data_IF_881435328723
#
_entry.id   IF_881435328723
#
_cell.length_a   1.000
_cell.length_b   1.000
_cell.length_c   1.000
_cell.angle_alpha   90.00
_cell.angle_beta   90.00
_cell.angle_gamma   90.00
#
_symmetry.space_group_name_H-M   'P 1'
#
loop_
_entity.id
_entity.type
_entity.pdbx_description
1 polymer ?
#
# COMPACT_ATOMS: atom_id res chain seq x y z
N UNK A 1 13.29 8.04 21.26
CA UNK A 1 12.46 8.28 19.41
C UNK A 1 13.76 7.65 18.86
N UNK A 2 15.04 7.38 19.22
CA UNK A 2 16.33 6.34 18.71
C UNK A 2 15.92 4.87 17.79
N UNK A 3 15.21 4.31 19.54
CA UNK A 3 14.93 2.79 19.57
C UNK A 3 14.09 2.56 18.54
N UNK A 4 13.23 3.27 18.79
CA UNK A 4 11.58 3.15 18.03
C UNK A 4 11.51 2.79 16.55
N UNK A 5 12.47 4.21 16.15
CA UNK A 5 13.08 4.31 14.81
C UNK A 5 13.91 3.60 14.14
N UNK A 6 14.95 2.69 15.14
CA UNK A 6 15.59 1.76 14.53
C UNK A 6 14.94 0.24 14.41
N UNK A 7 13.48 -0.11 15.25
CA UNK A 7 13.01 -1.14 15.58
C UNK A 7 11.43 -1.35 14.06
N UNK A 8 11.17 0.20 14.28
CA UNK A 8 10.46 0.12 12.62
C UNK A 8 11.05 0.32 11.56
N UNK A 9 12.46 0.48 10.94
CA UNK A 9 13.18 0.69 10.26
C UNK A 9 13.71 -1.23 9.74
N UNK A 10 13.99 -2.09 11.08
CA UNK A 10 14.57 -2.98 10.98
C UNK A 10 13.05 -4.49 10.88
N UNK A 11 12.03 -3.76 11.10
CA UNK A 11 10.79 -4.41 10.78
C UNK A 11 10.59 -4.07 9.29
N UNK A 12 10.32 -3.22 8.61
CA UNK A 12 10.36 -2.51 7.46
C UNK A 12 11.21 -3.38 6.41
N UNK A 13 12.45 -3.60 6.66
CA UNK A 13 13.49 -4.19 5.54
C UNK A 13 13.20 -5.51 6.22
N UNK A 14 12.91 -5.97 7.07
CA UNK A 14 12.85 -7.77 7.29
C UNK A 14 11.38 -7.81 6.25
N UNK A 15 10.09 -7.24 6.42
CA UNK A 15 9.23 -7.68 5.76
C UNK A 15 9.68 -7.57 4.16
N UNK A 16 10.67 -6.11 3.81
CA UNK A 16 10.75 -5.89 2.51
C UNK A 16 11.62 -6.96 1.64
N UNK A 17 12.58 -7.89 2.53
CA UNK A 17 13.43 -8.82 1.84
C UNK A 17 12.80 -10.35 2.21
N UNK A 18 12.20 -10.50 2.88
CA UNK A 18 11.10 -11.55 2.90
C UNK A 18 10.15 -11.44 2.02
N UNK A 19 9.64 -10.29 1.54
CA UNK A 19 8.70 -10.53 0.55
C UNK A 19 9.04 -10.42 -1.15
N UNK A 20 10.42 -10.14 -0.98
CA UNK A 20 11.36 -10.09 -2.39
C UNK A 20 11.65 -11.82 -2.49
N UNK A 21 12.13 -12.56 -1.13
CA UNK A 21 12.88 -13.89 -1.75
C UNK A 21 11.69 -14.47 -1.40
N UNK A 22 10.34 -14.17 -1.35
CA UNK A 22 8.92 -15.11 -1.12
C UNK A 22 8.63 -15.12 -2.96
N UNK A 23 9.29 -14.93 -3.74
CA UNK A 23 9.12 -15.12 -5.24
C UNK A 23 7.27 -14.52 -5.57
N UNK A 24 7.34 -12.94 -5.14
CA UNK A 24 6.09 -12.27 -5.06
C UNK A 24 4.66 -12.66 -4.45
N UNK A 25 5.48 -13.40 -3.26
CA UNK A 25 4.37 -14.54 -2.72
C UNK A 25 3.03 -13.74 -2.43
N UNK A 26 2.30 -14.87 -1.49
CA UNK A 26 1.13 -14.52 -0.81
C UNK A 26 1.40 -14.38 0.75
N UNK A 27 0.68 -13.13 1.17
CA UNK A 27 1.39 -12.65 2.72
C UNK A 27 -0.19 -12.80 3.26
N UNK A 28 0.10 -12.18 4.33
CA UNK A 28 -0.94 -11.39 5.49
C UNK A 28 -1.28 -10.29 5.33
N UNK A 29 -2.91 -9.36 4.72
CA UNK A 29 -3.07 -8.44 4.83
C UNK A 29 -2.22 -7.49 6.13
N UNK A 30 -2.58 -8.10 7.34
CA UNK A 30 -2.32 -7.50 8.65
C UNK A 30 -0.79 -7.28 8.82
N UNK A 31 -0.01 -8.21 8.38
CA UNK A 31 1.16 -8.26 8.35
C UNK A 31 1.80 -6.83 7.43
N UNK A 32 1.14 -6.90 5.99
CA UNK A 32 1.55 -6.01 5.00
C UNK A 32 1.06 -4.13 5.59
N UNK A 33 0.01 -4.06 7.00
CA UNK A 33 -0.23 -3.10 7.53
C UNK A 33 0.47 -2.77 8.40
N UNK A 34 1.07 -3.88 8.97
CA UNK A 34 2.38 -3.62 10.10
C UNK A 34 3.47 -2.69 9.31
N UNK A 35 3.89 -3.37 8.34
CA UNK A 35 4.93 -2.50 7.55
C UNK A 35 4.40 -1.32 7.19
N UNK A 36 3.35 -1.11 6.72
CA UNK A 36 2.82 0.01 6.24
C UNK A 36 2.73 1.25 7.37
N UNK A 37 2.35 0.82 8.34
CA UNK A 37 2.48 1.68 9.66
C UNK A 37 3.89 2.24 10.42
N UNK A 38 4.66 0.98 9.84
CA UNK A 38 6.44 1.13 10.64
C UNK A 38 7.15 2.27 9.67
N UNK A 39 6.80 1.65 8.25
CA UNK A 39 7.33 3.08 7.32
C UNK A 39 6.62 4.32 7.39
N UNK A 40 5.25 4.79 7.54
CA UNK A 40 4.53 6.07 7.75
C UNK A 40 5.22 6.44 9.35
N UNK A 41 5.62 5.83 10.25
CA UNK A 41 6.11 6.08 11.63
C UNK A 41 7.46 6.94 11.45
N UNK A 42 8.38 6.40 10.62
CA UNK A 42 9.49 6.48 10.50
C UNK A 42 9.54 7.82 9.42
N UNK A 43 8.54 8.25 8.49
CA UNK A 43 8.65 9.30 7.41
C UNK A 43 8.08 10.29 8.66
N UNK A 44 6.89 10.32 9.44
CA UNK A 44 6.42 11.36 10.11
C UNK A 44 7.30 11.93 11.38
N UNK A 45 8.33 10.69 11.70
CA UNK A 45 9.61 11.32 12.36
C UNK A 45 10.47 12.15 11.83
N UNK A 46 9.95 12.43 10.59
CA UNK A 46 11.08 13.33 9.56
C UNK A 46 10.37 14.63 9.23
N UNK A 47 9.14 14.30 8.83
CA UNK A 47 7.78 15.53 8.54
C UNK A 47 7.33 15.66 9.29
N UNK A 48 6.99 15.42 10.62
CA UNK A 48 6.30 15.74 11.88
C UNK A 48 4.88 16.26 11.58
N UNK A 49 4.44 17.73 11.68
CA UNK A 49 3.04 17.65 11.81
C UNK A 49 2.55 17.85 10.19
N UNK A 50 3.43 17.84 9.13
CA UNK A 50 3.49 18.26 7.74
C UNK A 50 2.89 16.59 7.28
N UNK A 51 2.86 15.57 8.07
CA UNK A 51 2.36 13.54 7.37
C UNK A 51 0.92 13.70 8.71
N UNK A 52 0.21 13.42 8.29
CA UNK A 52 -0.99 12.81 8.96
C UNK A 52 -1.63 11.73 8.54
N UNK A 53 -1.23 10.81 9.28
CA UNK A 53 -2.00 9.09 8.58
C UNK A 53 -3.12 9.05 8.97
N UNK A 54 -4.48 8.90 8.44
CA UNK A 54 -5.55 8.18 8.84
C UNK A 54 -5.73 6.50 8.42
N UNK A 55 -6.06 5.53 9.96
CA UNK A 55 -6.52 4.50 9.54
C UNK A 55 -7.51 3.86 9.72
N UNK A 56 -8.53 3.85 8.42
CA UNK A 56 -9.80 3.30 8.68
C UNK A 56 -10.48 1.64 8.63
N UNK A 57 -9.08 1.29 9.00
CA UNK A 57 -9.31 -0.24 9.11
C UNK A 57 -10.01 -1.67 10.53
N UNK A 58 -11.17 -1.52 10.10
CA UNK A 58 -11.92 -2.74 11.06
C UNK A 58 -10.23 -3.91 11.10
N UNK A 59 -10.82 -4.85 12.22
CA UNK A 59 -10.26 -6.07 12.84
C UNK A 59 -10.53 -7.16 11.47
N UNK A 60 -9.81 -7.18 10.67
CA UNK A 60 -9.77 -8.17 9.59
C UNK A 60 -8.28 -8.70 9.19
N UNK A 61 -8.05 -10.18 8.58
CA UNK A 61 -6.69 -10.44 8.22
C UNK A 61 -7.77 -11.45 6.94
N UNK A 62 -6.81 -11.63 6.22
CA UNK A 62 -7.20 -12.06 4.56
C UNK A 62 -5.83 -12.55 3.71
N UNK A 63 -5.44 -13.23 2.63
CA UNK A 63 -4.44 -13.68 2.10
C UNK A 63 -4.46 -12.31 0.93
N UNK A 64 -3.05 -11.84 0.59
CA UNK A 64 -3.19 -10.53 -0.61
C UNK A 64 -1.32 -10.95 -0.99
N UNK A 65 -1.55 -10.64 -2.11
CA UNK A 65 0.05 -10.32 -3.03
C UNK A 65 0.88 -9.40 -1.59
N UNK A 66 1.97 -9.80 -1.23
CA UNK A 66 2.61 -8.94 -0.73
C UNK A 66 3.17 -7.78 -2.02
N UNK A 67 3.80 -6.97 -0.64
CA UNK A 67 4.14 -5.54 -1.37
C UNK A 67 3.14 -5.08 -2.85
N UNK A 68 1.87 -4.99 -2.73
CA UNK A 68 0.65 -4.11 -2.92
C UNK A 68 0.23 -3.03 -2.42
N UNK A 69 0.29 -3.17 -1.34
CA UNK A 69 -0.47 -1.88 -0.37
C UNK A 69 0.83 -0.92 -0.12
N UNK A 70 2.05 -1.09 0.72
CA UNK A 70 3.21 -0.68 0.88
C UNK A 70 3.70 0.62 -0.13
N UNK A 71 3.84 0.00 -1.39
CA UNK A 71 4.38 0.81 -2.46
C UNK A 71 3.34 1.69 -2.50
N UNK A 72 2.33 1.85 -2.42
CA UNK A 72 0.88 3.18 -2.83
C UNK A 72 1.11 3.66 -1.74
N UNK A 73 1.06 3.14 -0.74
CA UNK A 73 1.59 4.24 0.85
C UNK A 73 3.02 5.10 0.27
N UNK A 74 4.06 4.43 0.39
CA UNK A 74 5.23 4.99 0.12
C UNK A 74 5.16 5.94 -1.43
N UNK A 75 4.66 5.91 -2.30
CA UNK A 75 4.60 6.93 -3.24
C UNK A 75 3.34 7.91 -2.82
N UNK A 76 2.73 7.81 -2.35
CA UNK A 76 1.69 9.01 -1.14
C UNK A 76 2.56 9.95 -0.40
N UNK A 77 3.22 9.21 0.04
CA UNK A 77 4.31 10.00 1.23
C UNK A 77 4.95 10.82 0.58
N UNK A 78 6.00 10.40 -0.52
CA UNK A 78 7.12 10.13 -1.23
C UNK A 78 6.79 11.34 -2.44
N UNK A 79 5.93 11.25 -3.19
CA UNK A 79 5.62 12.18 -4.23
C UNK A 79 4.38 12.81 -4.03
N UNK A 80 3.02 12.33 -3.29
CA UNK A 80 2.26 13.04 -2.80
C UNK A 80 2.45 14.31 -1.58
N UNK A 81 3.03 13.82 -0.58
CA UNK A 81 2.96 14.61 1.03
C UNK A 81 4.00 15.46 0.98
N UNK A 82 5.08 14.90 0.82
CA UNK A 82 6.32 15.10 0.90
C UNK A 82 6.71 16.93 -0.01
N UNK A 83 6.36 16.70 -1.21
CA UNK A 83 6.49 18.31 -2.33
C UNK A 83 5.61 19.02 -1.86
N UNK A 84 4.51 18.79 -1.06
CA UNK A 84 3.52 19.71 -0.94
C UNK A 84 3.95 20.46 0.41
N UNK A 85 3.93 22.00 0.10
CA UNK A 85 4.48 23.23 1.54
C UNK A 85 3.52 22.74 2.11
N UNK A 86 2.48 22.51 2.60
CA UNK A 86 1.77 22.73 4.07
C UNK A 86 2.07 20.97 4.54
N UNK A 87 2.49 20.18 4.05
CA UNK A 87 2.39 18.73 3.91
C UNK A 87 0.64 18.23 3.50
N UNK A 88 0.31 17.05 4.01
CA UNK A 88 -1.39 16.66 4.10
C UNK A 88 -1.35 15.30 4.99
N UNK A 89 -2.17 14.61 4.45
CA UNK A 89 -3.01 13.64 5.06
C UNK A 89 -2.78 12.49 3.93
N UNK A 90 -3.02 11.47 4.34
CA UNK A 90 -2.87 9.98 3.68
C UNK A 90 -3.81 9.20 4.37
N UNK A 91 -4.90 8.76 3.69
CA UNK A 91 -5.97 7.45 4.57
C UNK A 91 -5.75 6.68 3.69
N UNK A 92 -5.94 5.42 4.53
CA UNK A 92 -5.49 4.38 4.64
C UNK A 92 -7.40 3.46 4.91
N UNK A 93 -7.77 2.99 3.59
CA UNK A 93 -9.54 2.47 4.56
C UNK A 93 -9.41 0.92 3.99
N UNK A 94 -10.40 -0.08 4.91
CA UNK A 94 -10.21 -1.31 4.32
C UNK A 94 -12.06 -1.32 4.25
N UNK A 95 -12.78 -2.17 3.45
CA UNK A 95 -14.10 -1.97 3.02
C UNK A 95 -14.53 -3.55 2.38
N UNK A 96 -15.25 -4.06 3.59
CA UNK A 96 -15.30 -5.25 3.02
C UNK A 96 -16.45 -5.75 1.78
N UNK A 97 -16.14 -6.32 0.68
CA UNK A 97 -17.40 -6.17 -0.32
C UNK A 97 -17.67 -7.91 -0.30
N UNK A 98 -19.22 -8.24 -1.35
CA UNK A 98 -19.49 -9.44 -1.83
C UNK A 98 -18.27 -10.45 -1.82
N UNK A 99 -17.61 -9.95 -2.85
CA UNK A 99 -16.67 -10.54 -3.48
C UNK A 99 -15.67 -10.17 -3.47
N UNK A 100 -14.73 -9.20 -2.82
CA UNK A 100 -13.66 -8.63 -2.63
C UNK A 100 -13.42 -8.01 -1.10
N UNK A 101 -12.09 -7.54 -1.06
CA UNK A 101 -11.77 -6.83 0.17
C UNK A 101 -11.09 -5.23 -1.02
N UNK A 102 -11.66 -4.21 -0.81
CA UNK A 102 -11.24 -3.46 -1.27
C UNK A 102 -10.61 -2.43 -0.37
N UNK A 103 -9.17 -1.65 -0.44
CA UNK A 103 -8.52 -1.10 0.13
C UNK A 103 -7.90 0.06 -0.87
N UNK A 104 -8.98 1.18 -0.33
CA UNK A 104 -8.79 2.76 -0.88
C UNK A 104 -7.28 3.04 -0.19
N UNK A 105 -6.63 3.76 -0.79
CA UNK A 105 -5.51 4.53 -0.40
C UNK A 105 -5.41 6.25 -1.33
N UNK A 106 -5.51 7.00 -0.04
CA UNK A 106 -5.99 8.43 -1.01
C UNK A 106 -4.81 9.27 -0.03
N UNK A 107 -4.12 10.50 -1.08
CA UNK A 107 -3.62 11.53 -0.35
C UNK A 107 -4.27 12.76 -0.89
N UNK A 108 -3.79 14.13 -0.01
CA UNK A 108 -4.14 14.96 -0.51
C UNK A 108 -2.95 15.79 -0.93
N UNK A 109 -2.16 15.24 -1.77
CA UNK A 109 -0.85 15.63 -1.84
C UNK A 109 -0.39 16.34 -3.43
N UNK A 110 0.24 16.13 -3.67
CA UNK A 110 0.54 17.37 -5.47
C UNK A 110 -0.50 16.58 -6.27
N UNK A 111 -0.45 15.43 -6.20
CA UNK A 111 -1.19 14.49 -7.28
C UNK A 111 -0.09 15.22 -8.58
N UNK A 112 -0.72 14.11 -9.54
CA UNK A 112 0.56 13.79 -10.77
C UNK A 112 -0.88 13.25 -12.15
N UNK A 113 -0.06 14.08 -13.33
CA UNK A 113 -0.78 13.87 -14.72
C UNK A 113 -0.46 12.03 -14.76
N UNK A 114 -1.33 11.18 -14.87
CA UNK A 114 -1.93 10.09 -14.82
C UNK A 114 -1.08 9.86 -16.43
N UNK A 115 -1.62 10.59 -17.32
CA UNK A 115 -0.96 10.21 -19.05
C UNK A 115 0.23 9.98 -19.00
N UNK A 116 1.03 11.18 -18.90
CA UNK A 116 2.54 11.50 -18.31
C UNK A 116 3.23 10.59 -18.04
N UNK A 117 2.67 9.89 -16.77
CA UNK A 117 3.23 8.82 -16.26
C UNK A 117 3.02 7.27 -16.69
N UNK A 118 1.95 6.94 -17.62
CA UNK A 118 2.25 6.28 -18.46
C UNK A 118 3.04 5.61 -19.51
N UNK A 119 3.40 6.91 -19.94
CA UNK A 119 4.32 7.79 -21.31
C UNK A 119 5.60 7.02 -20.60
N UNK A 120 6.44 7.64 -19.56
CA UNK A 120 7.39 7.73 -18.83
C UNK A 120 7.63 6.11 -18.01
N UNK A 121 6.62 5.52 -17.47
CA UNK A 121 6.67 4.33 -17.19
C UNK A 121 7.38 4.45 -15.73
N UNK A 122 5.96 4.11 -14.46
CA UNK A 122 6.38 4.14 -13.06
C UNK A 122 6.54 2.84 -13.03
N UNK A 123 8.11 2.16 -12.49
CA UNK A 123 8.64 1.00 -12.32
C UNK A 123 7.41 0.45 -10.92
N UNK A 124 7.38 1.08 -9.63
CA UNK A 124 6.87 1.03 -8.90
C UNK A 124 5.02 0.48 -8.81
N UNK A 125 4.27 1.55 -9.56
CA UNK A 125 3.09 1.08 -9.63
C UNK A 125 3.18 0.06 -10.80
N UNK A 126 4.00 -0.29 -12.00
CA UNK A 126 3.63 -1.59 -12.47
C UNK A 126 4.03 -2.53 -12.07
N UNK A 127 4.67 -2.61 -11.37
CA UNK A 127 5.27 -4.16 -10.62
C UNK A 127 4.05 -4.12 -9.61
N UNK A 128 3.12 -2.87 -8.77
CA UNK A 128 2.21 -3.69 -7.54
C UNK A 128 1.15 -4.00 -8.93
N UNK A 129 0.98 -3.77 -10.38
CA UNK A 129 0.04 -4.33 -11.38
C UNK A 129 0.02 -5.57 -11.62
N UNK A 130 1.33 -5.85 -11.99
CA UNK A 130 2.00 -7.11 -12.25
C UNK A 130 1.48 -7.93 -11.39
N UNK A 131 1.68 -7.99 -9.74
CA UNK A 131 0.93 -8.06 -8.65
C UNK A 131 -0.10 -9.00 -8.58
N UNK A 132 -0.75 -7.88 -8.58
CA UNK A 132 -2.10 -7.95 -8.43
C UNK A 132 -2.83 -9.05 -9.41
N UNK A 133 -2.34 -8.60 -10.71
CA UNK A 133 -2.69 -9.43 -11.94
C UNK A 133 -2.68 -11.17 -11.64
N UNK A 134 -1.70 -11.39 -10.80
CA UNK A 134 -1.48 -12.97 -11.03
C UNK A 134 -2.35 -13.12 -9.69
N UNK A 135 -3.67 -12.36 -8.84
CA UNK A 135 -4.09 -12.61 -7.72
C UNK A 135 -5.47 -12.42 -8.43
N UNK A 136 -6.20 -13.78 -8.69
CA UNK A 136 -7.77 -14.17 -9.19
C UNK A 136 -8.40 -12.79 -8.98
N UNK A 137 -9.04 -12.10 -9.45
CA UNK A 137 -10.57 -11.04 -9.37
C UNK A 137 -9.64 -9.88 -8.18
N UNK A 138 -8.17 -10.02 -8.36
CA UNK A 138 -8.02 -8.60 -7.85
C UNK A 138 -7.30 -7.51 -9.12
N UNK A 139 -7.30 -6.24 -8.34
CA UNK A 139 -7.65 -5.27 -9.82
C UNK A 139 -6.63 -3.94 -8.57
N UNK A 140 -6.04 -2.75 -9.34
CA UNK A 140 -5.16 -1.77 -8.95
C UNK A 140 -5.87 -0.74 -10.06
N UNK A 141 -7.00 0.20 -9.47
CA UNK A 141 -7.06 1.28 -9.97
C UNK A 141 -6.93 2.90 -9.41
N UNK A 142 -6.21 3.32 -10.33
CA UNK A 142 -5.35 4.78 -9.73
C UNK A 142 -6.13 5.86 -10.70
N UNK A 143 -6.65 7.03 -9.92
CA UNK A 143 -6.86 8.43 -10.50
C UNK A 143 -6.01 9.11 -9.72
N UNK A 144 -5.15 10.13 -10.38
CA UNK A 144 -4.60 11.80 -9.45
C UNK A 144 -5.02 12.96 -10.99
N UNK A 145 -4.63 14.02 -9.99
CA UNK A 145 -4.66 15.13 -11.10
C UNK A 145 -3.79 16.07 -10.27
N UNK A 146 -2.99 17.04 -11.32
CA UNK A 146 -2.14 17.90 -10.68
C UNK A 146 -2.75 18.80 -9.46
N UNK A 147 -2.75 19.18 -8.75
CA UNK A 147 -3.33 19.87 -7.33
C UNK A 147 -4.16 19.22 -6.49
N UNK A 148 -4.82 18.13 -7.00
CA UNK A 148 -5.88 17.36 -6.71
C UNK A 148 -5.76 16.17 -5.42
N UNK A 149 -4.40 15.91 -5.16
CA UNK A 149 -4.12 14.12 -4.84
C UNK A 149 -3.78 13.21 -5.84
N UNK A 150 -3.76 11.87 -5.13
CA UNK A 150 -4.14 10.84 -5.58
C UNK A 150 -4.88 9.87 -5.00
N UNK A 151 -5.80 9.18 -5.22
CA UNK A 151 -6.66 8.05 -4.95
C UNK A 151 -5.98 6.55 -5.74
N UNK A 152 -5.28 5.75 -4.96
CA UNK A 152 -5.33 4.37 -5.13
C UNK A 152 -6.43 3.08 -4.94
N UNK A 153 -6.82 2.61 -5.42
CA UNK A 153 -8.13 1.63 -5.12
C UNK A 153 -7.42 0.35 -5.61
N UNK A 154 -7.25 -0.99 -4.60
CA UNK A 154 -6.90 -2.03 -4.92
C UNK A 154 -8.17 -3.01 -4.17
N UNK A 155 -8.29 -3.67 -5.05
CA UNK A 155 -9.50 -4.96 -5.08
C UNK A 155 -8.50 -6.25 -4.62
N UNK A 156 -8.95 -6.99 -3.95
CA UNK A 156 -8.69 -8.28 -3.38
C UNK A 156 -9.67 -9.52 -3.65
N UNK A 157 -9.69 -10.18 -4.47
CA UNK A 157 -10.95 -11.28 -5.23
C UNK A 157 -10.68 -12.22 -4.15
N UNK A 158 -11.86 -12.71 -2.79
CA UNK A 158 -12.24 -13.67 -2.21
C UNK A 158 -11.87 -14.68 -2.55
N UNK A 159 -12.15 -15.04 -3.85
CA UNK A 159 -12.35 -16.50 -4.45
C UNK A 159 -10.33 -17.29 -4.93
N UNK A 160 -9.68 -16.27 -4.80
CA UNK A 160 -8.52 -16.69 -4.41
C UNK A 160 -8.02 -17.36 -3.30
N UNK A 161 -8.81 -16.42 -1.93
CA UNK A 161 -8.37 -17.01 -0.73
C UNK A 161 -9.07 -18.33 -0.75
N UNK A 162 -10.19 -18.85 -1.18
CA UNK A 162 -10.78 -20.25 -1.63
C UNK A 162 -9.78 -21.33 -1.51
N UNK A 163 -9.26 -21.05 -2.76
CA UNK A 163 -8.23 -21.90 -3.63
C UNK A 163 -6.90 -22.38 -2.94
N UNK A 164 -6.62 -20.96 -1.98
CA UNK A 164 -5.31 -21.06 -1.15
C UNK A 164 -5.41 -21.81 0.46
N UNK A 165 -6.56 -21.53 0.66
CA UNK A 165 -7.16 -22.10 2.06
C UNK A 165 -7.58 -23.87 1.80
N UNK A 166 -7.38 -24.06 0.53
CA UNK A 166 -7.58 -25.58 0.03
C UNK A 166 -6.10 -25.97 0.07
N UNK A 167 -4.84 -25.35 -0.46
CA UNK A 167 -4.17 -25.91 -0.77
C UNK A 167 -2.74 -25.96 0.51
N UNK A 168 -3.63 -25.28 1.38
CA UNK A 168 -3.21 -25.64 2.90
C UNK A 168 -3.40 -26.27 3.76
N UNK A 169 -4.55 -27.24 3.51
CA UNK A 169 -4.88 -27.82 4.46
C UNK A 169 -4.39 -29.57 4.35
N UNK A 170 -3.82 -29.84 5.25
CA UNK A 170 -2.99 -31.22 5.15
C UNK A 170 -3.24 -32.11 5.31
#
# INVERSE_FOLDING_TARGET
>A
AAYKMAGDFARYLRFTLDSVTADGGVGSFREEIRAVRAYADINQQQLGDRLHMVYEIPDADFPIPLLTIQPIVENAILHGIKPKVGGGTVTLRLEELPNSWKVPVSDDGVGFDLDAVRETGSIGLENVRRRMARFPGSELRITSAVGAGTQAVLLYGKQAQAAENLSRSP
#
